data_IF_911320130922
#
_entry.id   IF_911320130922
#
_cell.length_a   1.000
_cell.length_b   1.000
_cell.length_c   1.000
_cell.angle_alpha   90.00
_cell.angle_beta   90.00
_cell.angle_gamma   90.00
#
_symmetry.space_group_name_H-M   'P 1'
#
loop_
_entity.id
_entity.type
_entity.pdbx_description
1 polymer ?
#
# COMPACT_ATOMS: atom_id res chain seq x y z
N UNK A 1 -2.95 -10.84 -6.94
CA UNK A 1 -1.73 -10.68 -5.65
C UNK A 1 -2.78 -10.16 -4.85
N UNK A 2 -2.50 -10.82 -3.15
CA UNK A 2 -3.32 -10.10 -2.30
C UNK A 2 -2.26 -8.84 -1.41
N UNK A 3 -3.57 -7.69 -0.98
CA UNK A 3 -2.90 -6.45 -0.82
C UNK A 3 -4.03 -6.27 0.78
N UNK A 4 -3.36 -5.42 1.89
CA UNK A 4 -4.30 -4.83 2.22
C UNK A 4 -4.55 -3.12 1.94
N UNK A 5 -6.09 -2.83 1.53
CA UNK A 5 -6.57 -2.18 0.63
C UNK A 5 -7.67 -1.02 1.32
N UNK A 6 -7.48 0.26 1.42
CA UNK A 6 -8.77 1.59 1.94
C UNK A 6 -9.62 1.08 0.81
N UNK A 7 -10.23 0.24 1.06
CA UNK A 7 -11.38 0.37 -0.45
C UNK A 7 -12.24 1.65 -0.26
N UNK A 8 -12.53 1.85 0.91
CA UNK A 8 -13.57 3.35 1.52
C UNK A 8 -13.02 4.03 2.24
N UNK A 9 -14.37 5.48 2.60
CA UNK A 9 -13.76 6.27 3.29
C UNK A 9 -14.51 6.22 4.36
N UNK A 10 -14.32 5.35 4.95
CA UNK A 10 -14.78 4.45 6.81
C UNK A 10 -13.50 3.65 7.22
N UNK A 11 -13.71 3.77 8.92
CA UNK A 11 -12.99 2.83 9.21
C UNK A 11 -12.85 1.27 8.80
N UNK A 12 -11.27 0.96 9.22
CA UNK A 12 -11.12 -0.27 8.80
C UNK A 12 -10.24 -0.85 7.08
N UNK A 13 -9.50 -1.53 6.85
CA UNK A 13 -8.68 -2.71 5.68
C UNK A 13 -9.38 -3.69 5.14
N UNK A 14 -9.29 -3.79 4.20
CA UNK A 14 -9.77 -4.61 3.72
C UNK A 14 -8.59 -5.69 2.58
N UNK A 15 -8.67 -6.84 2.64
CA UNK A 15 -7.99 -7.83 2.20
C UNK A 15 -8.48 -8.25 0.71
N UNK A 16 -7.49 -7.78 -0.40
CA UNK A 16 -8.45 -7.87 -1.34
C UNK A 16 -8.16 -8.34 -2.34
N UNK A 17 -7.35 -8.72 -3.59
CA UNK A 17 -6.63 -8.95 -4.62
C UNK A 17 -6.97 -8.05 -5.76
N UNK A 18 -5.28 -7.93 -6.07
CA UNK A 18 -5.15 -6.83 -6.83
C UNK A 18 -4.24 -7.41 -8.18
N UNK A 19 -4.42 -6.23 -8.39
CA UNK A 19 -3.40 -6.71 -10.38
C UNK A 19 -2.02 -6.81 -9.90
N UNK A 20 -1.41 -7.73 -9.96
CA UNK A 20 0.65 -7.47 -10.18
C UNK A 20 0.85 -6.01 -10.51
N UNK A 21 1.66 -4.98 -9.78
CA UNK A 21 1.96 -3.87 -11.17
C UNK A 21 3.08 -4.26 -12.07
N UNK A 22 2.87 -3.47 -13.05
CA UNK A 22 3.71 -3.37 -13.93
C UNK A 22 4.93 -2.17 -13.31
N UNK A 23 5.99 -2.05 -14.13
CA UNK A 23 7.17 -1.02 -13.94
C UNK A 23 7.61 -0.40 -15.03
N UNK A 24 7.48 0.68 -14.86
CA UNK A 24 7.65 1.98 -15.81
C UNK A 24 9.43 1.85 -15.93
N UNK A 25 9.62 3.44 -16.97
CA UNK A 25 11.15 4.12 -16.13
C UNK A 25 11.56 4.38 -15.08
N UNK A 26 12.45 4.18 -14.65
CA UNK A 26 13.33 4.31 -13.81
C UNK A 26 12.59 3.72 -12.38
N UNK A 27 11.67 2.69 -12.49
CA UNK A 27 11.66 1.97 -11.76
C UNK A 27 11.68 0.72 -11.46
N UNK A 28 11.86 0.04 -10.06
CA UNK A 28 12.25 -1.52 -9.91
C UNK A 28 10.83 -2.30 -9.40
N UNK A 29 10.87 -3.63 -9.46
CA UNK A 29 9.74 -4.03 -9.31
C UNK A 29 10.33 -5.15 -7.67
N UNK A 30 9.81 -5.13 -7.11
CA UNK A 30 10.37 -5.57 -5.56
C UNK A 30 9.72 -6.61 -5.25
N UNK A 31 9.83 -7.65 -4.88
CA UNK A 31 9.40 -8.91 -4.18
C UNK A 31 9.52 -8.46 -2.61
N UNK A 32 8.86 -7.96 -2.15
CA UNK A 32 8.27 -8.02 -0.61
C UNK A 32 8.38 -9.14 0.41
N UNK A 33 9.69 -8.92 1.16
CA UNK A 33 9.44 -10.44 1.92
C UNK A 33 9.44 -9.95 3.63
N UNK A 34 9.25 -9.00 3.80
CA UNK A 34 8.97 -8.02 5.22
C UNK A 34 8.10 -6.93 5.11
N UNK A 35 7.05 -7.08 5.84
CA UNK A 35 6.57 -5.36 6.38
C UNK A 35 6.78 -4.71 8.04
N UNK A 36 6.37 -3.49 7.74
CA UNK A 36 6.47 -3.05 9.10
C UNK A 36 4.73 -2.31 9.37
N UNK A 37 4.69 -2.16 10.37
CA UNK A 37 3.43 -0.97 10.23
C UNK A 37 3.40 0.60 10.93
N UNK A 38 3.59 1.66 10.34
CA UNK A 38 3.54 2.62 10.69
C UNK A 38 2.38 3.43 11.24
N UNK A 39 2.71 4.57 12.31
CA UNK A 39 1.55 4.81 12.80
C UNK A 39 0.32 5.96 11.68
N UNK A 40 1.19 6.15 10.42
CA UNK A 40 0.46 6.43 9.50
C UNK A 40 -0.54 5.63 9.13
N UNK A 41 -0.33 4.15 9.27
CA UNK A 41 -1.18 3.36 8.68
C UNK A 41 -2.02 2.98 9.67
N UNK A 42 -2.27 3.43 10.99
CA UNK A 42 -3.33 2.87 12.15
C UNK A 42 -4.15 4.09 11.72
N UNK A 43 -3.59 5.63 11.31
CA UNK A 43 -4.66 6.72 10.89
C UNK A 43 -5.35 6.46 9.92
N UNK A 44 -4.84 5.88 9.13
CA UNK A 44 -5.49 5.33 7.32
C UNK A 44 -7.10 4.20 8.07
N UNK A 45 -6.61 3.11 8.65
CA UNK A 45 -7.51 2.14 9.28
C UNK A 45 -8.40 2.71 10.16
N UNK A 46 -8.06 3.58 11.05
CA UNK A 46 -9.24 4.23 11.65
C UNK A 46 -9.99 5.31 10.67
N UNK A 47 -9.40 5.98 9.97
CA UNK A 47 -10.21 6.99 9.26
C UNK A 47 -10.44 8.11 9.95
N UNK A 48 -9.34 8.68 10.95
CA UNK A 48 -9.31 10.00 11.43
C UNK A 48 -9.30 11.30 10.60
N UNK A 49 -9.62 12.06 10.96
CA UNK A 49 -9.53 13.61 10.51
C UNK A 49 -8.31 13.81 10.00
N UNK A 50 -7.06 13.57 10.07
CA UNK A 50 -5.89 13.38 9.25
C UNK A 50 -6.54 12.98 7.73
N UNK A 51 -6.43 11.29 8.22
CA UNK A 51 -6.24 10.60 7.05
C UNK A 51 -7.62 10.84 5.92
N UNK A 52 -9.24 11.74 6.46
CA UNK A 52 -9.85 11.92 5.86
C UNK A 52 -9.38 13.11 4.69
N UNK A 53 -8.51 14.09 4.95
CA UNK A 53 -7.94 15.10 4.18
C UNK A 53 -6.78 15.06 3.26
N UNK A 54 -6.14 13.87 3.97
CA UNK A 54 -4.62 13.18 3.40
C UNK A 54 -4.94 12.04 2.13
N UNK A 55 -5.95 11.41 2.66
CA UNK A 55 -6.14 10.60 1.67
C UNK A 55 -7.35 9.69 0.97
N UNK A 56 -7.20 9.88 -0.32
CA UNK A 56 -8.43 9.00 -1.18
C UNK A 56 -8.34 7.44 -1.62
N UNK A 57 -9.87 7.17 -1.34
CA UNK A 57 -9.75 6.10 -1.54
C UNK A 57 -10.13 5.49 -2.86
N UNK A 58 -10.04 4.30 -3.78
CA UNK A 58 -9.21 3.27 -2.92
C UNK A 58 -7.48 3.44 -2.68
N UNK A 59 -6.88 3.19 -1.97
CA UNK A 59 -5.50 3.30 -2.11
C UNK A 59 -4.43 1.78 -1.36
N UNK A 60 -3.60 1.25 -1.80
CA UNK A 60 -3.00 0.04 -1.34
C UNK A 60 -1.99 0.77 -0.20
N UNK A 61 -2.22 0.05 1.27
CA UNK A 61 -1.92 0.57 2.70
C UNK A 61 -0.05 -0.31 2.28
N UNK A 62 0.32 0.43 2.79
CA UNK A 62 1.81 0.20 3.85
C UNK A 62 2.63 0.77 2.57
N UNK A 63 3.70 1.27 3.75
CA UNK A 63 5.40 1.82 2.62
C UNK A 63 6.54 1.17 3.78
N UNK A 64 6.41 0.92 4.96
CA UNK A 64 7.30 -0.13 5.73
C UNK A 64 7.80 -1.58 5.08
N UNK A 65 8.34 -1.48 4.01
CA UNK A 65 8.99 -3.24 3.84
C UNK A 65 10.61 -3.31 3.33
N UNK A 66 10.88 -4.65 3.65
CA UNK A 66 12.44 -4.67 3.15
C UNK A 66 11.78 -6.10 2.40
N UNK A 67 12.67 -6.00 0.89
CA UNK A 67 12.32 -6.53 -0.09
C UNK A 67 13.68 -6.92 -0.98
N UNK A 68 13.49 -7.83 -2.10
CA UNK A 68 14.62 -8.42 -3.15
C UNK A 68 13.85 -7.61 -4.67
N UNK A 69 15.22 -7.56 -5.17
CA UNK A 69 14.57 -6.25 -6.07
C UNK A 69 15.09 -7.49 -7.49
N UNK A 70 13.58 -7.40 -8.39
CA UNK A 70 13.13 -8.78 -8.75
C UNK A 70 13.46 -8.36 -10.55
N UNK A 71 13.05 -7.19 -10.78
CA UNK A 71 13.43 -6.61 -12.14
C UNK A 71 13.64 -4.94 -12.04
N UNK A 72 14.59 -4.13 -13.08
CA UNK A 72 14.36 -3.32 -13.31
C UNK A 72 13.92 -2.70 -14.85
N UNK A 73 13.12 -1.40 -14.22
CA UNK A 73 12.70 -0.64 -15.35
C UNK A 73 13.69 0.30 -16.65
N UNK A 74 13.77 0.52 -17.79
CA UNK A 74 14.97 1.49 -18.43
C UNK A 74 13.88 2.41 -18.49
#
# INVERSE_FOLDING_TARGET
>A
MKALVKEKSEPGLWLTDVPEPGIGHGEVLIKVLRTGICGTDLHIRNWDGWAQQAISAPLIVGHEFVGEVVETGR
#
